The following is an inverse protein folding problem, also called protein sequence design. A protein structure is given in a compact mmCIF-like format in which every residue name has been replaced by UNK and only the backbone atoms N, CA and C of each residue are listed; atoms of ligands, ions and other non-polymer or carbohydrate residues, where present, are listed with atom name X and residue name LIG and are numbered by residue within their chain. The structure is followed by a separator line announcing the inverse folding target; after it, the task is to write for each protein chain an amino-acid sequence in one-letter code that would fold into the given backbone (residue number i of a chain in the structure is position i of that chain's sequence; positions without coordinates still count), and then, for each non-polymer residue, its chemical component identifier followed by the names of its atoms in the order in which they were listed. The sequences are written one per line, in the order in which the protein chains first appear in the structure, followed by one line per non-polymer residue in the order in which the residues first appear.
data_IF_290768807892
#
_entry.id   IF_290768807892
#
_cell.length_a   1.000
_cell.length_b   1.000
_cell.length_c   1.000
_cell.angle_alpha   90.00
_cell.angle_beta   90.00
_cell.angle_gamma   90.00
#
_symmetry.space_group_name_H-M   'P 1'
#
loop_
_entity.id
_entity.type
_entity.pdbx_description
1 polymer ?
#
# COMPACT_ATOMS: atom_id res chain seq x y z
N UNK A 1 -46.85 51.23 -44.57
CA UNK A 1 -47.00 49.72 -43.92
C UNK A 1 -45.85 48.74 -44.25
N UNK A 2 -44.57 49.36 -45.07
CA UNK A 2 -43.04 48.62 -44.85
C UNK A 2 -42.40 48.62 -44.23
N UNK A 3 -42.02 50.15 -43.15
CA UNK A 3 -40.98 49.99 -42.08
C UNK A 3 -41.79 49.25 -41.33
N UNK A 4 -42.39 48.82 -40.82
CA UNK A 4 -42.92 47.77 -39.05
C UNK A 4 -42.52 45.90 -39.54
N UNK A 5 -42.37 46.08 -40.55
CA UNK A 5 -42.02 44.26 -41.09
C UNK A 5 -40.66 44.40 -41.26
N UNK A 6 -39.71 45.16 -41.12
CA UNK A 6 -38.40 45.25 -41.50
C UNK A 6 -37.93 45.43 -39.76
N UNK A 7 -38.13 46.47 -39.13
CA UNK A 7 -38.27 46.16 -37.65
C UNK A 7 -38.53 45.19 -36.70
N UNK A 8 -39.20 44.28 -37.06
CA UNK A 8 -39.84 42.76 -36.62
C UNK A 8 -38.91 42.47 -36.98
N UNK A 9 -38.72 41.63 -38.06
CA UNK A 9 -37.86 40.67 -38.63
C UNK A 9 -36.39 40.38 -38.38
N UNK A 10 -35.98 42.08 -37.89
CA UNK A 10 -34.76 42.27 -36.87
C UNK A 10 -34.72 42.03 -35.68
N UNK A 11 -36.15 41.96 -34.99
CA UNK A 11 -36.02 41.72 -33.38
C UNK A 11 -36.13 40.08 -33.26
N UNK A 12 -36.77 39.45 -34.33
CA UNK A 12 -36.98 38.02 -34.73
C UNK A 12 -35.43 37.47 -34.78
N UNK A 13 -34.63 37.61 -35.65
CA UNK A 13 -33.24 37.34 -35.75
C UNK A 13 -32.25 37.36 -34.28
N UNK A 14 -32.78 38.40 -33.46
CA UNK A 14 -31.82 38.74 -32.17
C UNK A 14 -32.70 37.79 -31.49
N UNK A 15 -33.79 37.33 -30.88
CA UNK A 15 -34.39 36.61 -30.13
C UNK A 15 -33.92 35.18 -30.27
N UNK A 16 -34.06 34.62 -31.96
CA UNK A 16 -33.54 33.35 -31.77
C UNK A 16 -32.28 33.29 -31.58
N UNK A 17 -31.14 34.13 -32.60
CA UNK A 17 -29.79 33.67 -31.84
C UNK A 17 -29.57 34.10 -30.15
N UNK A 18 -30.06 34.37 -29.06
CA UNK A 18 -30.25 34.78 -28.05
C UNK A 18 -30.93 33.30 -27.03
N UNK A 19 -31.62 32.40 -27.83
CA UNK A 19 -32.15 31.18 -27.30
C UNK A 19 -31.36 30.43 -28.13
N UNK A 20 -30.61 30.10 -29.16
CA UNK A 20 -29.66 29.14 -29.74
C UNK A 20 -28.03 29.08 -28.46
N UNK A 21 -27.53 30.66 -28.60
CA UNK A 21 -26.52 30.67 -27.30
C UNK A 21 -26.90 30.15 -25.80
N UNK A 22 -28.18 30.22 -25.40
CA UNK A 22 -28.62 29.89 -24.28
C UNK A 22 -28.51 27.98 -24.28
N UNK A 23 -28.94 27.89 -24.99
CA UNK A 23 -28.92 26.63 -25.37
C UNK A 23 -27.88 25.73 -25.35
N UNK A 24 -26.77 26.35 -26.19
CA UNK A 24 -25.51 26.05 -26.31
C UNK A 24 -24.58 26.18 -24.97
N UNK A 25 -24.80 26.82 -24.10
CA UNK A 25 -23.98 27.03 -22.77
C UNK A 25 -24.52 25.85 -22.00
N UNK A 26 -26.02 25.27 -21.75
CA UNK A 26 -26.22 24.44 -20.63
C UNK A 26 -26.15 22.99 -21.33
N UNK A 27 -25.58 22.58 -23.04
CA UNK A 27 -25.53 21.35 -23.14
C UNK A 27 -23.73 21.12 -22.81
N UNK A 28 -23.11 22.37 -22.74
CA UNK A 28 -21.65 22.39 -22.51
C UNK A 28 -20.85 22.18 -20.99
N UNK A 29 -22.42 22.66 -20.34
CA UNK A 29 -21.72 21.91 -18.53
C UNK A 29 -21.94 20.44 -18.53
N UNK A 30 -22.99 19.61 -18.89
CA UNK A 30 -23.02 18.65 -18.24
C UNK A 30 -22.30 17.85 -18.63
N UNK A 31 -21.33 17.62 -19.82
CA UNK A 31 -20.09 16.33 -19.64
C UNK A 31 -19.11 16.60 -19.45
N UNK A 32 -18.59 17.70 -18.57
CA UNK A 32 -17.62 18.36 -18.56
C UNK A 32 -17.26 17.82 -16.65
N UNK A 33 -18.05 16.55 -16.28
CA UNK A 33 -17.78 15.85 -14.76
C UNK A 33 -17.27 14.64 -14.82
N UNK A 34 -17.47 13.73 -16.02
CA UNK A 34 -17.04 12.10 -15.95
C UNK A 34 -15.95 12.25 -16.34
N UNK A 35 -14.84 12.58 -16.52
CA UNK A 35 -13.63 12.79 -17.22
C UNK A 35 -12.61 13.04 -16.28
N UNK A 36 -12.86 13.27 -14.80
CA UNK A 36 -11.52 13.09 -13.81
C UNK A 36 -11.39 11.37 -13.36
N UNK A 37 -9.91 10.63 -14.16
CA UNK A 37 -9.98 9.52 -13.23
C UNK A 37 -9.44 10.12 -11.65
N UNK A 38 -10.60 9.13 -11.13
CA UNK A 38 -10.23 9.37 -9.58
C UNK A 38 -8.53 9.06 -9.11
N UNK A 39 -8.28 9.73 -8.40
CA UNK A 39 -7.04 9.22 -8.17
C UNK A 39 -7.08 8.06 -7.43
N UNK A 40 -5.82 7.51 -6.97
CA UNK A 40 -5.87 6.73 -6.62
C UNK A 40 -5.93 6.43 -5.43
N UNK A 41 -6.98 6.22 -4.29
CA UNK A 41 -7.11 6.03 -2.55
C UNK A 41 -6.18 5.04 -2.48
N UNK A 42 -5.31 6.10 -2.03
CA UNK A 42 -3.87 4.88 -1.17
C UNK A 42 -4.58 4.53 -0.03
N UNK A 43 -4.94 3.70 0.00
CA UNK A 43 -5.53 2.79 1.53
C UNK A 43 -4.25 2.70 2.12
N UNK A 44 -4.24 3.87 3.31
CA UNK A 44 -3.13 3.64 4.44
C UNK A 44 -3.05 1.76 4.68
N UNK A 45 -1.92 1.10 4.61
CA UNK A 45 -2.12 -0.11 4.90
C UNK A 45 -2.21 -0.55 6.67
N UNK A 46 -2.71 -1.12 7.26
CA UNK A 46 -3.07 -1.71 8.27
C UNK A 46 -2.18 -2.24 8.93
N UNK A 47 -1.16 -2.50 8.92
CA UNK A 47 0.16 -2.94 9.40
C UNK A 47 1.01 -2.54 8.56
N UNK A 48 2.72 -2.76 8.82
CA UNK A 48 3.83 -2.72 8.41
C UNK A 48 4.44 -3.83 9.11
N UNK A 49 5.60 -4.19 8.23
CA UNK A 49 6.77 -5.21 8.57
C UNK A 49 7.83 -4.57 7.76
N UNK A 50 9.36 -4.38 8.23
CA UNK A 50 10.94 -4.13 8.03
C UNK A 50 11.14 -5.46 8.85
N UNK A 51 12.27 -6.24 7.91
CA UNK A 51 13.03 -7.28 8.23
C UNK A 51 14.63 -6.94 7.55
N UNK A 52 15.11 -6.28 8.12
CA UNK A 52 16.70 -5.86 7.67
C UNK A 52 17.75 -6.26 8.78
N UNK A 53 18.90 -6.42 7.77
CA UNK A 53 20.39 -7.04 8.43
C UNK A 53 21.17 -6.41 8.83
N UNK A 54 21.24 -6.23 10.25
CA UNK A 54 22.00 -5.29 10.91
C UNK A 54 23.73 -5.46 11.16
N UNK A 55 24.00 -6.38 11.35
CA UNK A 55 25.66 -7.44 10.85
C UNK A 55 25.70 -8.41 10.07
N UNK A 56 26.76 -8.41 9.38
CA UNK A 56 27.29 -9.72 8.52
C UNK A 56 28.14 -9.84 8.78
N UNK A 57 29.39 -11.25 8.98
CA UNK A 57 30.30 -11.71 9.29
C UNK A 57 30.81 -12.97 7.74
N UNK A 58 31.76 -13.26 8.02
CA UNK A 58 32.17 -14.23 7.03
C UNK A 58 31.37 -15.57 7.17
N UNK A 59 30.46 -15.56 8.27
CA UNK A 59 29.88 -16.99 8.40
C UNK A 59 28.62 -17.03 8.54
N UNK A 60 27.97 -15.45 8.78
CA UNK A 60 26.84 -15.73 9.69
C UNK A 60 26.44 -13.79 9.30
N UNK A 61 25.40 -13.78 9.92
CA UNK A 61 24.48 -12.61 10.23
C UNK A 61 23.26 -12.18 11.18
N UNK A 62 23.24 -11.14 11.70
CA UNK A 62 22.08 -10.14 12.69
C UNK A 62 20.95 -9.45 12.00
N UNK A 63 19.97 -10.38 11.26
CA UNK A 63 18.51 -9.23 10.95
C UNK A 63 17.56 -8.85 12.39
N UNK A 64 16.71 -8.21 12.27
CA UNK A 64 16.32 -7.13 12.85
C UNK A 64 14.65 -7.44 12.20
N UNK A 65 13.45 -7.86 12.84
CA UNK A 65 12.55 -7.49 12.30
C UNK A 65 11.37 -6.42 13.06
N UNK A 66 10.60 -5.77 12.56
CA UNK A 66 9.95 -4.78 13.28
C UNK A 66 8.20 -4.90 12.62
N UNK A 67 7.29 -5.42 13.34
CA UNK A 67 5.68 -5.24 13.07
C UNK A 67 5.52 -4.34 13.16
N UNK A 68 4.55 -3.57 13.52
CA UNK A 68 3.77 -2.08 13.37
C UNK A 68 2.11 -2.36 13.05
N UNK A 69 1.30 -2.64 13.69
CA UNK A 69 -0.27 -2.21 13.50
C UNK A 69 -0.71 -0.65 13.38
N UNK A 70 -0.82 -0.51 12.33
CA UNK A 70 -1.29 1.06 11.89
C UNK A 70 -2.96 1.16 12.06
N UNK A 71 -3.46 0.25 12.68
CA UNK A 71 -4.68 0.33 12.54
C UNK A 71 -5.32 0.71 13.72
N UNK A 72 -6.53 0.80 14.10
CA UNK A 72 -7.45 1.26 15.41
C UNK A 72 -7.92 -0.01 16.01
N UNK A 73 -7.52 -1.40 15.76
CA UNK A 73 -7.68 -2.86 15.80
C UNK A 73 -6.55 -3.11 16.63
N UNK A 74 -6.31 -4.12 17.77
CA UNK A 74 -5.26 -4.90 18.08
C UNK A 74 -5.25 -5.84 17.26
N UNK A 75 -3.70 -6.16 16.73
CA UNK A 75 -3.25 -7.34 15.65
C UNK A 75 -3.23 -8.06 16.30
N UNK A 76 -3.63 -9.48 16.39
CA UNK A 76 -2.95 -10.69 16.96
C UNK A 76 -2.49 -11.82 16.19
N UNK A 77 -1.85 -12.52 16.48
CA UNK A 77 -1.19 -13.85 15.81
C UNK A 77 -0.46 -13.61 14.71
N UNK A 78 0.47 -12.34 14.98
CA UNK A 78 0.91 -11.77 13.63
C UNK A 78 2.21 -12.86 12.70
N UNK A 79 1.97 -12.72 11.29
CA UNK A 79 2.99 -13.73 10.85
C UNK A 79 3.70 -13.27 10.00
N UNK A 80 5.39 -13.23 9.85
CA UNK A 80 6.30 -13.08 9.19
C UNK A 80 6.67 -13.42 8.24
N UNK A 81 6.92 -14.15 6.88
CA UNK A 81 6.94 -15.08 6.16
C UNK A 81 8.65 -14.27 5.16
N UNK A 82 8.94 -15.09 4.72
CA UNK A 82 10.61 -14.56 3.78
C UNK A 82 11.10 -15.93 3.31
N UNK A 83 11.54 -15.76 2.05
CA UNK A 83 12.64 -17.05 1.91
C UNK A 83 13.84 -16.07 1.95
N UNK A 84 14.95 -17.37 2.34
CA UNK A 84 16.18 -17.06 2.37
C UNK A 84 17.12 -18.07 1.23
N UNK A 85 18.35 -17.12 0.32
CA UNK A 85 18.59 -18.01 -0.63
C UNK A 85 19.32 -19.31 -0.26
N UNK A 86 19.85 -20.72 -1.22
CA UNK A 86 20.38 -21.43 -1.11
C UNK A 86 21.70 -20.80 -0.59
N UNK A 87 22.08 -21.58 0.74
CA UNK A 87 24.07 -20.96 1.32
C UNK A 87 23.50 -20.21 2.70
N UNK A 88 22.14 -20.35 2.93
CA UNK A 88 21.65 -19.38 3.80
C UNK A 88 20.79 -20.39 4.88
N UNK A 89 20.72 -20.29 6.22
CA UNK A 89 19.87 -20.36 7.31
C UNK A 89 19.48 -19.78 8.33
N UNK A 90 18.77 -20.24 9.64
CA UNK A 90 18.47 -19.67 10.28
C UNK A 90 19.02 -20.39 11.74
N UNK A 91 19.78 -20.01 12.74
CA UNK A 91 20.08 -20.47 13.72
C UNK A 91 19.13 -20.49 14.70
N UNK A 92 18.77 -19.17 14.98
CA UNK A 92 17.78 -18.99 16.11
C UNK A 92 17.18 -17.31 16.12
N UNK A 93 16.16 -17.66 16.77
CA UNK A 93 15.37 -16.10 16.93
C UNK A 93 15.33 -15.65 18.05
N UNK A 94 15.23 -14.93 18.37
CA UNK A 94 14.45 -14.20 19.39
C UNK A 94 13.03 -12.85 19.31
N UNK A 95 12.54 -12.86 20.49
CA UNK A 95 11.06 -12.38 20.54
C UNK A 95 10.27 -12.53 19.67
N UNK A 96 10.69 -14.02 18.95
CA UNK A 96 9.25 -14.83 18.19
C UNK A 96 9.90 -16.41 17.87
N UNK A 97 8.97 -17.10 17.57
CA UNK A 97 9.31 -18.54 16.73
C UNK A 97 9.43 -18.90 15.74
N UNK A 98 10.04 -19.61 15.38
CA UNK A 98 10.16 -20.07 13.93
C UNK A 98 9.50 -21.35 13.63
N UNK A 99 9.12 -21.51 12.09
CA UNK A 99 9.12 -22.39 11.54
C UNK A 99 9.94 -22.56 9.99
N UNK A 100 9.94 -23.91 9.78
CA UNK A 100 10.83 -23.99 8.29
C UNK A 100 10.77 -24.81 7.17
N UNK A 101 10.35 -24.82 6.20
CA UNK A 101 10.08 -25.55 4.87
C UNK A 101 10.63 -25.35 3.61
N UNK A 102 12.02 -26.36 3.76
CA UNK A 102 12.85 -25.90 2.55
C UNK A 102 14.08 -24.20 2.65
N UNK A 103 13.55 -23.56 2.09
CA UNK A 103 13.99 -22.07 2.13
C UNK A 103 13.08 -20.74 2.85
N UNK A 104 11.75 -21.74 2.82
CA UNK A 104 10.82 -20.59 3.53
C UNK A 104 10.76 -20.40 4.87
N UNK A 105 10.86 -19.51 5.48
CA UNK A 105 10.83 -19.19 6.71
C UNK A 105 9.50 -18.44 7.43
N UNK A 106 9.12 -18.77 8.54
CA UNK A 106 7.59 -18.45 9.09
C UNK A 106 8.02 -17.91 10.30
N UNK A 107 8.09 -16.65 10.77
CA UNK A 107 8.30 -16.18 12.50
C UNK A 107 6.34 -15.75 12.96
N UNK A 108 6.25 -16.20 14.07
CA UNK A 108 5.44 -16.46 15.18
C UNK A 108 5.89 -15.25 16.50
N UNK A 109 4.96 -14.67 16.61
CA UNK A 109 4.80 -14.35 18.07
C UNK A 109 5.71 -15.16 19.02
N UNK A 110 6.17 -14.61 20.31
CA UNK A 110 6.08 -14.73 21.64
C UNK A 110 5.11 -14.60 22.21
N UNK A 111 4.39 -15.28 23.16
CA UNK A 111 3.45 -14.81 24.13
C UNK A 111 3.60 -13.85 24.64
N UNK A 112 4.18 -13.11 24.98
CA UNK A 112 3.98 -11.60 25.55
C UNK A 112 4.36 -10.28 24.32
N UNK A 113 4.51 -10.68 23.29
CA UNK A 113 4.45 -10.03 21.98
C UNK A 113 3.42 -10.24 20.61
N UNK A 114 2.26 -11.06 21.06
CA UNK A 114 1.30 -11.83 20.70
C UNK A 114 0.09 -10.76 20.06
N UNK A 115 -0.11 -9.78 21.04
CA UNK A 115 -1.47 -9.16 20.24
C UNK A 115 -0.26 -7.25 20.85
N UNK A 116 -0.67 -6.92 19.16
CA UNK A 116 -0.11 -5.06 19.17
C UNK A 116 -1.07 -4.38 19.22
N UNK A 117 -1.19 -3.63 19.85
CA UNK A 117 -2.12 -2.71 20.46
C UNK A 117 -1.89 -1.78 18.81
N UNK A 118 -3.18 -0.63 18.87
CA UNK A 118 -3.17 0.07 18.01
C UNK A 118 -2.25 1.20 17.88
N UNK A 119 -1.35 1.42 16.67
CA UNK A 119 -0.19 2.15 16.71
C UNK A 119 1.41 1.87 17.27
N UNK A 120 1.01 0.26 18.08
CA UNK A 120 2.06 -0.79 18.65
C UNK A 120 3.13 -1.03 17.87
N UNK A 121 4.00 -1.80 18.07
CA UNK A 121 4.88 -2.44 17.43
C UNK A 121 5.74 -3.53 18.02
N UNK A 122 5.78 -4.80 17.34
CA UNK A 122 6.77 -5.93 17.76
C UNK A 122 7.67 -5.80 17.27
N UNK A 123 9.02 -6.11 18.04
CA UNK A 123 10.68 -6.02 17.53
C UNK A 123 11.34 -7.54 18.05
N UNK A 124 12.17 -7.64 17.38
CA UNK A 124 12.81 -8.84 17.27
C UNK A 124 13.83 -9.24 16.59
N UNK A 125 14.38 -10.71 16.60
CA UNK A 125 16.04 -10.55 15.32
C UNK A 125 16.33 -11.75 15.44
N UNK A 126 16.46 -12.21 14.33
CA UNK A 126 17.06 -13.80 14.03
C UNK A 126 18.89 -13.58 14.42
N UNK A 127 19.67 -14.67 14.20
CA UNK A 127 20.89 -15.27 13.97
C UNK A 127 20.93 -15.92 13.02
N UNK A 128 21.34 -15.71 11.81
CA UNK A 128 21.44 -16.57 10.64
C UNK A 128 23.05 -16.91 10.19
N UNK A 129 23.12 -18.02 9.56
CA UNK A 129 24.32 -18.50 9.16
C UNK A 129 24.58 -18.93 7.91
N UNK A 130 25.43 -18.39 6.83
CA UNK A 130 26.11 -18.54 5.05
C UNK A 130 26.93 -19.08 4.93
N UNK A 131 27.01 -19.55 3.73
CA UNK A 131 28.29 -19.79 3.27
C UNK A 131 27.93 -18.99 1.97
N UNK A 132 29.45 -18.20 1.60
CA UNK A 132 29.54 -17.63 0.79
C UNK A 132 29.31 -16.22 0.90
N UNK A 133 28.70 -15.57 -0.36
CA UNK A 133 28.12 -13.98 0.15
C UNK A 133 26.71 -13.79 0.48
N UNK A 134 26.38 -13.13 1.62
CA UNK A 134 25.65 -12.48 1.98
C UNK A 134 24.09 -11.67 0.78
N UNK A 135 23.09 -12.51 0.95
CA UNK A 135 21.85 -11.74 -0.07
C UNK A 135 20.76 -11.74 0.97
N UNK A 136 20.14 -10.76 0.66
CA UNK A 136 19.03 -10.25 1.73
C UNK A 136 17.71 -11.41 1.65
N UNK A 137 16.63 -11.59 2.18
CA UNK A 137 15.61 -11.83 2.42
C UNK A 137 14.78 -11.47 1.33
N UNK A 138 14.08 -12.58 0.75
CA UNK A 138 13.17 -12.33 -0.10
C UNK A 138 11.75 -12.65 -0.10
N UNK A 139 11.12 -11.94 -0.73
CA UNK A 139 9.35 -12.61 -0.83
C UNK A 139 8.46 -12.31 0.70
N UNK A 140 9.69 -11.83 1.32
CA UNK A 140 8.90 -10.93 2.85
C UNK A 140 7.61 -10.30 2.77
N UNK A 141 6.30 -10.90 3.34
CA UNK A 141 5.72 -10.70 3.60
C UNK A 141 4.88 -10.35 4.98
N UNK A 142 3.95 -9.96 5.72
CA UNK A 142 3.41 -9.97 6.90
C UNK A 142 1.82 -10.55 6.28
N UNK A 143 1.09 -11.26 7.14
CA UNK A 143 -0.17 -11.52 7.50
C UNK A 143 -0.62 -12.40 5.59
N UNK A 144 0.26 -12.64 5.06
CA UNK A 144 0.25 -12.82 3.36
C UNK A 144 -0.43 -11.37 2.61
N UNK A 145 -0.39 -10.83 3.24
CA UNK A 145 -0.97 -9.59 2.59
C UNK A 145 -0.13 -8.21 2.33
N UNK A 146 1.03 -7.69 3.25
CA UNK A 146 1.64 -6.92 3.59
C UNK A 146 3.22 -7.06 3.01
N UNK A 147 3.61 -6.30 2.07
CA UNK A 147 4.90 -7.07 1.86
C UNK A 147 5.71 -5.61 2.87
N UNK A 148 6.98 -6.94 3.22
CA UNK A 148 8.08 -5.73 4.31
C UNK A 148 8.64 -4.44 3.49
N UNK A 149 8.89 -3.56 3.88
CA UNK A 149 9.75 -2.37 3.60
C UNK A 149 10.99 -2.44 3.81
#
# INVERSE_FOLDING_TARGET
MALMWAAMAVLGKRVMRWRAILHAAVAALMFAILALPGAPIARAAAAAATLTVTSTWQTGFIARFTVTNMSTAPMSDWRLEFDLPVGESIRHTWSSAITQSGTHYVLTPANWNRVIAPGGSATGGLRGVLSGSYTPPLNCVLNGQYPCS
#
